data_IF_389427026243
#
_entry.id   IF_389427026243
#
_cell.length_a   1.000
_cell.length_b   1.000
_cell.length_c   1.000
_cell.angle_alpha   90.00
_cell.angle_beta   90.00
_cell.angle_gamma   90.00
#
_symmetry.space_group_name_H-M   'P 1'
#
loop_
_entity.id
_entity.type
_entity.pdbx_description
1 polymer ?
#
# COMPACT_ATOMS: atom_id res chain seq x y z
N UNK A 1 9.61 13.73 -2.36
CA UNK A 1 9.75 12.75 -1.32
C UNK A 1 10.39 11.48 -1.57
N UNK A 2 11.08 10.77 -1.11
CA UNK A 2 12.07 9.52 -1.30
C UNK A 2 11.05 8.48 -1.48
N UNK A 3 11.38 7.80 -2.55
CA UNK A 3 10.66 6.61 -3.13
C UNK A 3 11.33 5.30 -3.45
N UNK A 4 12.98 5.54 -2.65
CA UNK A 4 13.49 4.11 -2.71
C UNK A 4 13.05 2.74 -2.26
N UNK A 5 11.78 2.62 -2.23
CA UNK A 5 11.11 1.36 -1.68
C UNK A 5 10.51 0.33 -3.58
N UNK A 6 11.03 -0.50 -3.83
CA UNK A 6 10.26 -0.84 -4.76
C UNK A 6 8.98 -1.90 -4.43
N UNK A 7 9.37 -2.76 -3.32
CA UNK A 7 8.59 -3.66 -2.50
C UNK A 7 7.41 -2.47 -1.62
N UNK A 8 6.51 -3.09 -1.51
CA UNK A 8 5.12 -2.43 -0.61
C UNK A 8 4.49 -3.91 -0.03
N UNK A 9 3.48 -3.69 0.55
CA UNK A 9 2.58 -3.84 1.57
C UNK A 9 1.71 -4.28 1.00
N UNK A 10 0.39 -4.52 0.44
CA UNK A 10 -0.76 -4.42 0.33
C UNK A 10 -1.43 -3.14 0.75
N UNK A 11 -1.49 -2.97 2.71
CA UNK A 11 -1.96 -1.82 3.37
C UNK A 11 -1.52 -0.96 2.69
N UNK A 12 -0.04 -0.92 2.33
CA UNK A 12 0.19 0.91 2.18
C UNK A 12 -0.11 1.22 0.37
N UNK A 13 -0.21 -0.34 -0.01
CA UNK A 13 -0.11 0.13 -2.04
C UNK A 13 -1.84 0.37 -2.27
N UNK A 14 -2.99 -0.16 -1.30
CA UNK A 14 -4.10 -0.40 -1.73
C UNK A 14 -5.02 -0.06 -0.23
N UNK A 15 -4.86 -0.52 1.02
CA UNK A 15 -6.12 -0.44 1.32
C UNK A 15 -5.93 1.04 2.37
N UNK A 16 -4.62 1.46 2.73
CA UNK A 16 -4.28 3.07 3.28
C UNK A 16 -4.85 4.11 2.61
N UNK A 17 -4.98 3.53 1.13
CA UNK A 17 -5.84 4.53 -0.19
C UNK A 17 -7.22 4.40 -0.30
N UNK A 18 -7.98 3.54 0.92
CA UNK A 18 -9.44 3.59 0.78
C UNK A 18 -10.05 2.44 -0.70
N UNK A 19 -8.73 2.11 -1.38
CA UNK A 19 -9.14 0.69 -2.22
C UNK A 19 -9.52 -0.41 -1.74
N UNK A 20 -10.73 -1.05 -2.31
CA UNK A 20 -11.54 -2.59 -1.85
C UNK A 20 -10.90 -3.30 -2.19
N UNK A 21 -10.58 -4.00 -1.01
CA UNK A 21 -9.71 -5.66 -1.48
C UNK A 21 -10.10 -6.83 -2.67
N UNK A 22 -11.39 -6.47 -2.75
CA UNK A 22 -12.04 -7.38 -3.74
C UNK A 22 -11.86 -6.26 -5.13
N UNK A 23 -11.33 -5.56 -5.69
CA UNK A 23 -11.07 -4.13 -6.61
C UNK A 23 -10.22 -4.98 -7.58
N UNK A 24 -10.59 -5.61 -9.04
CA UNK A 24 -9.73 -6.42 -10.20
C UNK A 24 -8.33 -5.58 -10.42
N UNK A 25 -7.81 -4.59 -9.62
CA UNK A 25 -6.65 -4.32 -10.00
C UNK A 25 -5.48 -4.85 -8.73
N UNK A 26 -6.46 -5.74 -7.63
CA UNK A 26 -5.51 -5.99 -6.47
C UNK A 26 -5.14 -7.95 -7.31
N UNK A 27 -5.69 -8.31 -8.91
CA UNK A 27 -5.59 -9.73 -9.33
C UNK A 27 -3.93 -9.63 -9.21
N UNK A 28 -3.78 -11.03 -9.42
CA UNK A 28 -2.52 -11.91 -9.44
C UNK A 28 -1.88 -11.48 -11.14
N UNK A 29 -3.10 -10.97 -11.79
CA UNK A 29 -2.90 -10.82 -12.97
C UNK A 29 -2.10 -9.45 -13.17
N UNK A 30 -2.91 -8.56 -12.28
CA UNK A 30 -2.64 -6.96 -12.77
C UNK A 30 -1.28 -6.80 -11.52
N UNK A 31 -1.26 -7.69 -10.35
CA UNK A 31 -0.33 -7.34 -9.48
C UNK A 31 1.00 -8.32 -9.17
N UNK A 32 2.35 -7.81 -9.03
CA UNK A 32 3.22 -8.59 -8.89
C UNK A 32 3.61 -8.60 -7.45
N UNK A 33 2.67 -10.35 -7.18
CA UNK A 33 3.27 -10.36 -5.56
C UNK A 33 4.39 -11.41 -5.15
N UNK A 34 4.86 -10.69 -3.74
CA UNK A 34 6.19 -11.60 -3.84
C UNK A 34 6.21 -12.94 -3.41
N UNK A 35 6.91 -13.56 -3.49
CA UNK A 35 7.06 -14.84 -2.63
C UNK A 35 7.97 -14.85 -1.42
N UNK A 36 9.17 -14.19 -1.66
CA UNK A 36 9.83 -14.08 -0.24
C UNK A 36 10.36 -12.43 -0.24
N UNK A 37 9.88 -11.34 0.67
CA UNK A 37 9.26 -12.11 1.90
C UNK A 37 8.11 -11.78 1.35
N UNK A 38 6.88 -12.23 1.18
CA UNK A 38 5.74 -12.91 1.22
C UNK A 38 4.94 -11.70 1.81
N UNK A 39 5.25 -11.69 3.14
CA UNK A 39 4.42 -11.17 4.06
C UNK A 39 5.45 -9.69 4.91
N UNK A 40 4.74 -8.68 5.00
CA UNK A 40 4.97 -7.38 5.94
C UNK A 40 4.02 -7.92 7.38
N UNK A 41 5.30 -7.89 8.39
CA UNK A 41 4.59 -7.40 10.05
C UNK A 41 4.61 -6.23 10.76
N UNK A 42 5.52 -5.32 10.09
CA UNK A 42 5.72 -4.19 10.97
C UNK A 42 4.27 -2.62 10.11
N UNK A 43 3.55 -2.76 10.61
CA UNK A 43 2.63 -1.94 10.40
C UNK A 43 2.18 -1.05 11.97
N UNK A 44 1.48 0.13 11.79
CA UNK A 44 1.33 0.67 12.96
C UNK A 44 -0.35 0.27 13.09
N UNK A 45 -0.48 -0.12 14.21
CA UNK A 45 -2.07 -1.01 14.57
C UNK A 45 -2.87 -0.46 14.31
N UNK A 46 -2.65 0.51 14.97
CA UNK A 46 -3.63 1.96 15.43
C UNK A 46 -3.88 2.58 14.52
N UNK A 47 -3.48 2.29 13.05
CA UNK A 47 -3.86 3.14 11.55
C UNK A 47 -4.96 2.24 11.00
N UNK A 48 -3.91 0.69 10.94
CA UNK A 48 -4.96 -0.59 10.59
C UNK A 48 -6.13 -0.86 10.95
N UNK A 49 -6.19 -0.21 12.16
CA UNK A 49 -7.43 -0.77 12.78
C UNK A 49 -8.16 0.23 12.33
N UNK A 50 -8.45 1.63 12.36
CA UNK A 50 -8.99 2.71 11.67
C UNK A 50 -9.38 2.59 10.29
N UNK A 51 -8.56 1.88 9.37
CA UNK A 51 -8.87 1.41 7.77
C UNK A 51 -9.06 0.24 7.99
N UNK A 52 -9.35 -0.54 8.54
CA UNK A 52 -10.38 -1.91 8.94
C UNK A 52 -11.75 -1.12 9.11
N UNK A 53 -12.32 -0.64 10.50
CA UNK A 53 -13.33 -0.02 10.67
C UNK A 53 -13.98 0.48 9.17
N UNK A 54 -13.24 1.89 9.00
CA UNK A 54 -13.87 2.16 7.55
C UNK A 54 -14.34 1.80 6.66
N UNK A 55 -13.21 0.67 6.25
CA UNK A 55 -13.57 -0.51 5.16
C UNK A 55 -15.02 -1.15 4.98
N UNK A 56 -15.40 -2.11 6.61
CA UNK A 56 -16.26 -2.65 6.98
C UNK A 56 -17.54 -2.01 7.30
N UNK A 57 -17.44 -1.07 8.23
CA UNK A 57 -18.84 -0.63 8.91
C UNK A 57 -19.21 0.73 8.27
N UNK A 58 -17.88 1.54 8.11
CA UNK A 58 -17.90 3.27 7.84
C UNK A 58 -17.22 3.33 8.92
N UNK A 59 -17.40 5.02 8.49
CA UNK A 59 -16.82 6.30 9.36
C UNK A 59 -17.15 6.94 8.48
N UNK A 60 -16.54 8.40 9.63
CA UNK A 60 -16.36 9.49 8.79
C UNK A 60 -17.24 10.28 7.67
N UNK A 61 -18.87 9.73 7.99
CA UNK A 61 -19.49 10.27 7.30
C UNK A 61 -19.58 9.48 6.18
N UNK A 62 -19.45 7.85 6.10
CA UNK A 62 -19.10 6.87 4.85
C UNK A 62 -19.64 5.74 5.63
N UNK A 63 -20.82 5.04 5.20
CA UNK A 63 -21.02 3.88 5.07
C UNK A 63 -20.11 2.70 4.92
N UNK A 64 -18.76 2.96 4.42
CA UNK A 64 -18.02 1.75 4.18
C UNK A 64 -18.24 0.93 2.76
N UNK A 65 -17.13 -0.35 2.86
CA UNK A 65 -18.25 -0.88 1.74
C UNK A 65 -18.53 -2.30 2.07
N UNK A 66 -18.98 -2.25 3.55
CA UNK A 66 -19.60 -3.44 4.10
C UNK A 66 -19.75 -4.88 3.59
N UNK A 67 -18.45 -5.03 3.66
CA UNK A 67 -17.89 -6.56 3.31
C UNK A 67 -16.18 -6.64 4.73
N UNK A 68 -16.39 -7.80 5.18
CA UNK A 68 -15.66 -8.21 5.71
C UNK A 68 -13.86 -8.14 5.23
N UNK A 69 -13.18 -6.74 5.91
CA UNK A 69 -12.01 -6.64 5.83
C UNK A 69 -10.90 -7.79 6.01
N UNK A 70 -9.81 -8.20 5.74
CA UNK A 70 -9.22 -9.08 6.05
C UNK A 70 -8.14 -8.81 6.37
N UNK A 71 -7.20 -8.96 7.46
CA UNK A 71 -5.83 -8.29 7.55
C UNK A 71 -4.75 -9.28 6.59
N UNK A 72 -4.96 -10.67 6.46
CA UNK A 72 -4.10 -11.60 5.87
C UNK A 72 -3.80 -10.98 4.37
N UNK A 73 -4.71 -10.13 3.59
CA UNK A 73 -4.61 -9.20 2.31
C UNK A 73 -4.05 -8.63 2.47
N UNK A 74 -4.07 -7.72 3.26
CA UNK A 74 -3.24 -6.26 3.36
C UNK A 74 -2.04 -6.76 3.91
N UNK A 75 -1.75 -7.83 4.20
CA UNK A 75 0.35 -8.12 4.75
C UNK A 75 0.40 -8.35 3.43
N UNK A 76 0.28 -9.04 2.53
CA UNK A 76 0.97 -9.76 1.26
C UNK A 76 1.76 -8.52 0.85
N UNK A 77 2.90 -8.90 0.36
CA UNK A 77 3.92 -8.10 -0.11
C UNK A 77 3.47 -7.78 -1.70
N UNK A 78 3.77 -7.05 -2.28
CA UNK A 78 3.82 -6.60 -3.61
C UNK A 78 4.97 -6.00 -4.78
N UNK A 79 5.28 -5.86 -5.60
CA UNK A 79 6.13 -4.83 -5.99
C UNK A 79 4.84 -3.29 -6.45
N UNK A 80 4.97 -2.22 -6.11
CA UNK A 80 4.53 -1.28 -6.06
C UNK A 80 3.99 -0.55 -7.31
N UNK A 81 2.63 -0.65 -7.63
CA UNK A 81 1.97 -0.27 -9.02
C UNK A 81 2.05 1.30 -9.25
N UNK A 82 1.61 1.74 -8.32
CA UNK A 82 1.60 2.97 -8.60
C UNK A 82 2.28 4.06 -7.32
N UNK A 83 2.81 5.28 -7.42
CA UNK A 83 3.58 6.20 -6.30
C UNK A 83 2.43 6.89 -5.62
N UNK A 84 1.46 6.60 -5.92
CA UNK A 84 0.43 6.80 -4.43
C UNK A 84 0.63 6.20 -3.38
N UNK A 85 0.75 4.94 -3.02
CA UNK A 85 1.27 4.28 -1.73
C UNK A 85 2.94 5.46 -1.43
N UNK A 86 3.37 6.17 -1.98
CA UNK A 86 4.58 6.46 -1.37
C UNK A 86 3.54 7.49 -0.56
N UNK A 87 2.89 8.63 -1.42
CA UNK A 87 2.12 9.64 -1.18
C UNK A 87 1.56 9.30 0.34
N UNK A 88 0.78 7.94 0.41
CA UNK A 88 -0.77 7.85 1.28
C UNK A 88 0.89 7.43 2.07
N UNK A 89 1.61 7.03 3.06
CA UNK A 89 3.03 6.69 3.52
C UNK A 89 3.47 8.61 4.05
N UNK A 90 3.62 9.29 3.48
CA UNK A 90 3.90 10.93 3.73
C UNK A 90 3.10 11.54 4.31
N UNK A 91 1.97 11.71 3.84
CA UNK A 91 0.58 11.58 4.39
C UNK A 91 0.14 11.35 5.74
N UNK A 92 0.28 10.41 6.13
CA UNK A 92 0.49 9.53 7.42
C UNK A 92 1.49 9.91 8.24
N UNK A 93 2.82 10.33 7.89
CA UNK A 93 3.75 10.78 8.67
C UNK A 93 3.70 12.26 8.79
N UNK A 94 3.32 13.08 7.64
CA UNK A 94 2.94 14.82 8.07
C UNK A 94 1.71 14.83 9.09
N UNK A 95 0.67 14.16 8.99
CA UNK A 95 -0.97 14.06 9.69
C UNK A 95 -0.77 13.76 11.18
N UNK A 96 0.62 13.15 11.84
CA UNK A 96 1.48 12.93 13.01
C UNK A 96 2.25 14.15 13.59
N UNK A 97 2.75 14.97 13.00
CA UNK A 97 3.40 16.15 13.13
C UNK A 97 2.77 17.35 13.35
N UNK A 98 1.48 17.68 12.60
CA UNK A 98 0.68 18.75 12.83
C UNK A 98 0.36 19.18 11.42
N UNK A 99 -0.89 19.77 11.23
CA UNK A 99 -1.09 20.58 9.86
C UNK A 99 -0.12 21.67 9.57
N UNK A 100 0.76 21.36 8.46
CA UNK A 100 1.15 22.55 8.03
C UNK A 100 1.09 22.55 6.02
N UNK A 101 0.69 23.21 5.43
CA UNK A 101 0.47 23.32 4.14
C UNK A 101 1.69 23.03 3.42
N UNK A 102 1.50 21.67 2.70
CA UNK A 102 2.66 20.94 2.09
C UNK A 102 2.56 21.18 0.37
N UNK A 103 3.73 21.50 -0.49
CA UNK A 103 3.59 20.76 -1.79
C UNK A 103 4.41 19.68 -1.87
N UNK A 104 4.10 18.63 -2.64
CA UNK A 104 4.96 16.92 -2.35
C UNK A 104 4.88 16.60 -4.27
N UNK A 105 6.39 16.25 -4.83
CA UNK A 105 5.92 15.47 -5.95
C UNK A 105 6.70 14.51 -5.57
N UNK A 106 6.55 13.36 -6.63
CA UNK A 106 7.52 12.16 -6.68
C UNK A 106 7.04 11.76 -8.48
N UNK A 107 8.48 11.61 -8.85
CA UNK A 107 8.20 10.71 -10.08
C UNK A 107 9.46 9.50 -10.28
N UNK A 108 8.54 8.45 -10.93
CA UNK A 108 9.27 7.11 -10.47
C UNK A 108 8.50 6.24 -12.29
N UNK A 109 9.36 5.34 -12.24
CA UNK A 109 9.27 4.90 -13.88
C UNK A 109 8.46 3.76 -13.47
N UNK A 110 7.40 3.72 -13.79
CA UNK A 110 6.31 2.06 -14.12
C UNK A 110 7.65 1.06 -14.85
N UNK A 111 7.43 0.11 -14.65
CA UNK A 111 8.00 -1.50 -15.57
C UNK A 111 7.28 -2.33 -15.57
N UNK A 112 6.49 -2.30 -16.76
CA UNK A 112 5.06 -3.27 -17.39
C UNK A 112 5.21 -4.76 -17.40
N UNK A 113 6.76 -4.80 -17.55
CA UNK A 113 7.41 -6.01 -17.94
C UNK A 113 8.30 -6.61 -16.47
N UNK A 114 7.98 -7.71 -15.97
CA UNK A 114 9.05 -8.30 -14.67
C UNK A 114 10.49 -9.25 -15.97
N UNK A 115 11.56 -8.97 -15.88
CA UNK A 115 12.23 -10.02 -15.90
C UNK A 115 12.31 -11.22 -15.34
N UNK A 116 11.45 -12.52 -14.93
CA UNK A 116 11.12 -13.52 -14.58
C UNK A 116 12.75 -14.06 -13.62
N UNK A 117 12.31 -13.65 -12.21
CA UNK A 117 13.66 -14.57 -11.30
C UNK A 117 14.30 -13.58 -10.85
N UNK A 118 14.42 -12.23 -10.44
CA UNK A 118 15.08 -11.20 -9.40
C UNK A 118 15.21 -11.66 -8.24
N UNK A 119 16.17 -11.76 -7.20
CA UNK A 119 15.92 -12.00 -6.24
C UNK A 119 15.40 -10.62 -4.90
N UNK A 120 15.54 -10.34 -4.05
CA UNK A 120 14.93 -9.57 -3.02
C UNK A 120 16.04 -8.62 -2.99
N UNK A 121 17.36 -8.81 -3.18
CA UNK A 121 18.40 -8.26 -2.90
C UNK A 121 18.65 -7.58 -3.78
N UNK A 122 18.06 -7.85 -5.32
CA UNK A 122 18.80 -7.57 -6.75
C UNK A 122 17.15 -6.00 -6.44
N UNK A 123 16.04 -6.30 -5.81
CA UNK A 123 15.11 -5.36 -6.11
C UNK A 123 15.29 -4.04 -4.91
N UNK A 124 16.00 -4.40 -3.99
CA UNK A 124 16.24 -3.14 -2.87
C UNK A 124 17.28 -2.24 -3.08
N UNK A 125 18.52 -3.08 -4.17
CA UNK A 125 19.77 -2.50 -4.91
C UNK A 125 19.75 -1.83 -5.85
N UNK A 126 18.35 -1.91 -6.84
CA UNK A 126 18.04 -0.96 -7.71
C UNK A 126 17.28 -0.26 -7.44
#
# INVERSE_FOLDING_TARGET
MSTNKFMESSFWNFDALFQPQQHPARDSHDTFFLTEPAISTEFPQDYVDRVRKVHSEGGYGSLGYKYDWNIKEAQKNLLRTHTTAVSARQLYSLAKKGFVPTVETTLERRRDTPTKGLSTQEIQRR
#
